data_IF_220709648243
#
_entry.id   IF_220709648243
#
_cell.length_a   1.000
_cell.length_b   1.000
_cell.length_c   1.000
_cell.angle_alpha   90.00
_cell.angle_beta   90.00
_cell.angle_gamma   90.00
#
_symmetry.space_group_name_H-M   'P 1'
#
loop_
_entity.id
_entity.type
_entity.pdbx_description
1 polymer ?
#
# COMPACT_ATOMS: atom_id res chain seq x y z
N UNK A 1 -13.48 -15.85 -11.54
CA UNK A 1 -12.96 -16.46 -9.99
C UNK A 1 -12.43 -17.78 -10.69
N UNK A 2 -13.01 -18.93 -11.02
CA UNK A 2 -12.42 -19.93 -11.50
C UNK A 2 -11.64 -20.06 -12.96
N UNK A 3 -12.32 -19.19 -13.68
CA UNK A 3 -11.38 -19.50 -15.10
C UNK A 3 -10.62 -18.16 -15.19
N UNK A 4 -10.43 -17.55 -13.89
CA UNK A 4 -9.25 -16.38 -14.43
C UNK A 4 -7.95 -16.65 -13.14
N UNK A 5 -8.33 -17.72 -12.38
CA UNK A 5 -7.29 -18.34 -11.77
C UNK A 5 -6.59 -19.70 -12.25
N UNK A 6 -7.49 -20.24 -13.39
CA UNK A 6 -6.81 -21.04 -14.17
C UNK A 6 -6.19 -20.13 -15.50
N UNK A 7 -6.44 -19.28 -16.17
CA UNK A 7 -5.61 -17.73 -16.77
C UNK A 7 -4.17 -17.72 -16.26
N UNK A 8 -4.35 -17.11 -14.79
CA UNK A 8 -3.19 -17.18 -14.02
C UNK A 8 -2.06 -18.20 -14.27
N UNK A 9 -3.00 -19.30 -13.78
CA UNK A 9 -2.10 -20.36 -13.30
C UNK A 9 -1.50 -21.11 -15.00
N UNK A 10 -2.03 -20.58 -15.85
CA UNK A 10 -1.58 -20.90 -16.87
C UNK A 10 -0.37 -20.15 -17.34
N UNK A 11 -0.65 -18.71 -17.24
CA UNK A 11 0.81 -17.83 -17.24
C UNK A 11 2.27 -18.00 -16.40
N UNK A 12 1.51 -18.35 -15.22
CA UNK A 12 2.47 -18.85 -14.04
C UNK A 12 3.10 -20.13 -14.53
N UNK A 13 3.47 -20.85 -15.27
CA UNK A 13 3.81 -22.12 -15.62
C UNK A 13 5.14 -21.39 -16.63
N UNK A 14 4.52 -20.72 -17.39
CA UNK A 14 5.78 -19.83 -18.48
C UNK A 14 6.53 -19.20 -17.87
N UNK A 15 7.73 -19.47 -17.71
CA UNK A 15 8.86 -18.91 -16.73
C UNK A 15 9.43 -17.97 -18.02
N UNK A 16 9.58 -16.91 -17.78
CA UNK A 16 10.59 -15.56 -18.23
C UNK A 16 11.43 -15.21 -18.00
N UNK A 17 12.42 -14.56 -18.75
CA UNK A 17 13.80 -13.45 -18.29
C UNK A 17 13.07 -12.26 -17.39
N UNK A 18 13.86 -11.79 -16.43
CA UNK A 18 13.75 -10.79 -15.94
C UNK A 18 13.73 -9.23 -16.92
N UNK A 19 12.88 -8.48 -16.97
CA UNK A 19 13.05 -7.18 -17.55
C UNK A 19 13.92 -6.19 -17.17
N UNK A 20 14.10 -5.65 -18.32
CA UNK A 20 15.49 -4.59 -18.14
C UNK A 20 15.30 -3.27 -16.87
N UNK A 21 16.09 -3.32 -16.53
CA UNK A 21 16.38 -2.43 -15.33
C UNK A 21 15.61 -0.94 -15.88
N UNK A 22 15.19 -0.55 -14.74
CA UNK A 22 14.69 0.85 -14.99
C UNK A 22 13.37 0.79 -15.58
N UNK A 23 12.86 -0.55 -15.59
CA UNK A 23 11.43 -0.61 -17.05
C UNK A 23 10.17 -0.10 -15.84
N UNK A 24 8.98 0.18 -15.77
CA UNK A 24 7.85 0.35 -15.35
C UNK A 24 7.58 -0.77 -14.49
N UNK A 25 7.02 -0.26 -13.37
CA UNK A 25 6.59 -1.46 -12.31
C UNK A 25 5.11 -1.34 -12.25
N UNK A 26 4.33 -1.83 -12.15
CA UNK A 26 3.07 -2.28 -11.59
C UNK A 26 2.63 -2.98 -10.14
N UNK A 27 2.33 -2.53 -9.51
CA UNK A 27 2.02 -3.40 -8.04
C UNK A 27 0.43 -3.85 -7.94
N UNK A 28 0.24 -5.07 -8.15
CA UNK A 28 -0.88 -5.36 -8.04
C UNK A 28 -1.25 -4.85 -6.33
N UNK A 29 -3.20 -4.96 -5.84
CA UNK A 29 -3.25 -4.44 -4.13
C UNK A 29 -2.73 -5.40 -3.06
N UNK A 30 -2.23 -6.49 -3.67
CA UNK A 30 -1.19 -7.69 -2.65
C UNK A 30 -0.05 -6.75 -2.64
N UNK A 31 0.68 -6.40 -3.72
CA UNK A 31 2.18 -6.12 -4.05
C UNK A 31 2.56 -4.46 -3.59
N UNK A 32 1.27 -3.61 -3.74
CA UNK A 32 1.50 -2.80 -3.68
C UNK A 32 1.05 -2.42 -1.77
N UNK A 33 0.46 -2.96 -1.17
CA UNK A 33 0.20 -3.48 0.59
C UNK A 33 1.66 -4.04 1.13
N UNK A 34 2.61 -4.77 0.50
CA UNK A 34 3.22 -5.02 0.79
C UNK A 34 4.74 -4.73 0.87
N UNK A 35 4.85 -3.70 -0.13
CA UNK A 35 6.11 -3.26 -0.31
C UNK A 35 6.01 -1.64 0.17
N UNK A 36 4.49 -0.54 -0.51
CA UNK A 36 4.40 0.66 -0.24
C UNK A 36 3.58 1.09 0.86
N UNK A 37 2.65 0.52 0.89
CA UNK A 37 1.46 1.02 2.62
C UNK A 37 1.88 0.38 3.85
N UNK A 38 2.63 -1.04 3.70
CA UNK A 38 3.21 -1.20 5.07
C UNK A 38 3.94 -0.41 5.49
N UNK A 39 5.08 -0.18 5.05
CA UNK A 39 5.89 1.22 5.98
C UNK A 39 5.01 2.32 5.81
N UNK A 40 4.35 3.37 4.91
CA UNK A 40 3.49 4.35 4.76
C UNK A 40 2.68 3.93 6.20
N UNK A 41 2.03 3.02 6.58
CA UNK A 41 0.89 2.63 7.90
C UNK A 41 1.73 3.07 8.82
N UNK A 42 3.23 2.48 9.28
CA UNK A 42 3.84 2.51 10.50
C UNK A 42 4.58 4.12 10.29
N UNK A 43 4.61 4.86 9.72
CA UNK A 43 4.82 5.64 9.74
C UNK A 43 3.22 6.94 10.15
N UNK A 44 2.20 6.57 9.88
CA UNK A 44 1.08 7.25 10.40
C UNK A 44 0.56 7.24 11.79
N UNK A 45 1.44 5.89 12.58
CA UNK A 45 1.15 5.37 13.87
C UNK A 45 1.20 6.75 14.79
N UNK A 46 0.23 7.08 15.85
CA UNK A 46 0.56 8.32 16.40
C UNK A 46 1.64 7.44 17.30
N UNK A 47 1.78 6.68 17.57
CA UNK A 47 2.83 5.99 18.86
C UNK A 47 4.42 6.55 17.94
N UNK A 48 4.92 6.37 16.29
CA UNK A 48 6.03 7.20 16.14
C UNK A 48 5.47 8.49 15.61
N UNK A 49 4.74 9.02 15.04
CA UNK A 49 4.65 10.69 15.07
C UNK A 49 5.05 12.08 16.66
N UNK A 50 3.86 10.93 17.82
CA UNK A 50 4.43 11.56 18.67
C UNK A 50 5.85 11.32 19.33
N UNK A 51 6.58 10.36 18.87
CA UNK A 51 7.87 10.30 19.59
C UNK A 51 9.07 10.42 18.54
N UNK A 52 8.17 11.78 17.31
CA UNK A 52 9.20 12.01 16.33
C UNK A 52 10.11 10.93 14.96
N UNK A 53 9.63 9.53 15.31
CA UNK A 53 10.64 8.73 14.97
C UNK A 53 9.83 8.64 13.41
N UNK A 54 9.36 9.21 12.63
CA UNK A 54 8.18 9.25 11.53
C UNK A 54 8.76 10.32 10.92
N UNK A 55 9.30 10.14 9.29
CA UNK A 55 9.45 10.81 8.36
C UNK A 55 8.19 12.40 8.48
N UNK A 56 6.88 11.79 8.87
CA UNK A 56 5.81 12.70 8.73
C UNK A 56 5.57 13.63 9.64
N UNK A 57 6.38 13.50 10.70
CA UNK A 57 6.58 14.43 12.00
C UNK A 57 6.48 16.38 11.61
N UNK A 58 5.51 16.74 11.92
CA UNK A 58 5.15 18.22 11.71
C UNK A 58 5.08 18.21 10.14
N UNK A 59 4.46 17.54 9.54
CA UNK A 59 4.34 17.85 7.72
C UNK A 59 3.43 17.85 7.48
N UNK A 60 1.85 17.87 8.61
CA UNK A 60 0.57 17.68 8.16
C UNK A 60 -0.06 19.00 7.69
N UNK A 61 -0.74 19.03 6.01
CA UNK A 61 -0.61 19.77 5.82
C UNK A 61 -0.12 19.77 4.24
N UNK A 62 0.93 19.61 4.70
CA UNK A 62 2.13 19.21 3.22
C UNK A 62 1.72 18.23 2.08
N UNK A 63 2.17 18.81 0.72
CA UNK A 63 1.95 17.92 -0.36
C UNK A 63 3.40 16.97 -0.52
N UNK A 64 3.31 15.70 -0.05
CA UNK A 64 4.57 14.98 0.04
C UNK A 64 3.63 13.39 -0.86
N UNK A 65 2.95 13.45 -1.56
CA UNK A 65 2.86 12.62 -2.10
C UNK A 65 1.85 12.85 -3.34
N UNK A 66 2.22 12.00 -4.65
CA UNK A 66 1.39 12.26 -5.90
C UNK A 66 -0.22 12.40 -5.64
N UNK A 67 -0.22 14.00 -5.99
CA UNK A 67 -2.02 14.18 -6.33
C UNK A 67 -3.06 12.53 -6.25
N UNK A 68 -2.79 12.36 -7.29
CA UNK A 68 -3.93 10.75 -7.24
C UNK A 68 -4.31 9.76 -6.07
N UNK A 69 -3.38 10.41 -5.52
CA UNK A 69 -3.28 9.84 -3.94
C UNK A 69 -4.78 9.95 -3.18
N UNK A 70 -5.66 9.06 -2.82
CA UNK A 70 -6.70 9.66 -1.39
C UNK A 70 -6.73 8.16 -0.70
N UNK A 71 -5.82 8.23 0.09
CA UNK A 71 -5.79 7.09 1.56
C UNK A 71 -6.45 7.65 2.63
N UNK A 72 -7.52 6.86 3.10
CA UNK A 72 -8.15 7.06 4.42
C UNK A 72 -8.40 5.52 4.69
N UNK A 73 -8.40 5.39 6.43
CA UNK A 73 -9.11 4.24 7.41
C UNK A 73 -10.60 4.99 7.71
N UNK A 74 -11.25 3.48 6.93
CA UNK A 74 -12.71 3.79 7.34
C UNK A 74 -13.16 2.45 8.41
N UNK A 75 -13.83 2.64 9.34
CA UNK A 75 -14.42 1.76 10.29
C UNK A 75 -15.51 1.53 9.62
N UNK A 76 -16.72 1.91 9.03
CA UNK A 76 -18.22 1.90 8.36
C UNK A 76 -18.14 1.04 7.30
N UNK A 77 -17.45 0.49 6.58
CA UNK A 77 -17.34 -0.23 5.19
C UNK A 77 -18.18 -1.61 6.08
N UNK A 78 -19.39 -1.83 5.13
CA UNK A 78 -20.51 -2.97 5.31
C UNK A 78 -20.13 -4.69 4.70
N UNK A 79 -20.25 -5.13 6.10
CA UNK A 79 -19.77 -6.56 5.90
C UNK A 79 -18.24 -6.71 6.01
N UNK A 80 -17.75 -6.03 6.49
CA UNK A 80 -16.37 -5.58 7.07
C UNK A 80 -15.73 -6.17 8.30
N UNK A 81 -14.81 -7.33 8.17
CA UNK A 81 -14.30 -7.78 9.65
C UNK A 81 -13.82 -7.18 10.62
N UNK A 82 -13.30 -5.84 9.95
CA UNK A 82 -12.33 -4.49 10.47
C UNK A 82 -13.07 -3.67 10.89
N UNK A 83 -14.43 -3.72 10.80
CA UNK A 83 -15.47 -2.44 10.38
C UNK A 83 -15.96 -2.29 12.05
N UNK A 84 -16.03 -1.31 13.03
CA UNK A 84 -16.54 -1.51 14.48
C UNK A 84 -16.76 0.06 14.48
N UNK A 85 -17.89 0.31 15.83
CA UNK A 85 -18.66 1.47 15.95
C UNK A 85 -17.76 2.63 17.23
N UNK A 86 -16.90 1.64 17.44
CA UNK A 86 -16.08 1.99 19.01
C UNK A 86 -14.45 1.27 18.70
N UNK A 87 -13.23 1.63 18.96
CA UNK A 87 -12.46 1.41 19.17
C UNK A 87 -12.27 0.59 20.46
N UNK A 88 -11.29 0.16 20.96
CA UNK A 88 -10.71 -0.75 21.93
C UNK A 88 -10.55 0.13 23.33
N UNK A 89 -10.52 1.35 22.96
CA UNK A 89 -10.55 2.70 24.32
C UNK A 89 -12.28 3.02 24.43
N UNK A 90 -13.32 2.84 24.04
CA UNK A 90 -14.44 3.29 23.44
C UNK A 90 -14.46 4.29 22.89
N UNK A 91 -13.59 5.39 22.15
CA UNK A 91 -13.63 5.98 21.48
C UNK A 91 -14.77 5.92 20.09
N UNK A 92 -15.62 6.70 19.96
CA UNK A 92 -16.52 6.48 18.96
C UNK A 92 -15.89 6.85 17.56
N UNK A 93 -15.52 5.94 16.32
CA UNK A 93 -15.28 5.60 15.60
C UNK A 93 -15.39 6.33 14.49
N UNK A 94 -14.28 6.91 13.53
CA UNK A 94 -14.69 7.96 12.10
C UNK A 94 -14.12 7.62 10.87
N UNK A 95 -14.29 7.87 9.59
CA UNK A 95 -13.46 7.70 8.70
C UNK A 95 -12.48 8.62 9.12
N UNK A 96 -10.96 8.02 8.38
CA UNK A 96 -9.87 9.28 8.79
C UNK A 96 -8.82 9.17 7.86
N UNK A 97 -8.90 10.16 7.17
CA UNK A 97 -8.40 10.62 5.45
C UNK A 97 -6.92 10.69 6.03
N UNK A 98 -6.17 9.84 5.78
CA UNK A 98 -4.92 10.13 6.06
C UNK A 98 -3.63 10.61 4.87
N UNK A 99 -4.01 10.77 3.42
CA UNK A 99 -3.30 11.26 2.49
C UNK A 99 -4.80 11.72 1.52
N UNK A 100 -5.26 13.28 1.13
CA UNK A 100 -5.68 13.66 0.46
C UNK A 100 -5.12 14.09 -0.73
N UNK A 101 -5.31 14.31 -1.63
CA UNK A 101 -4.67 14.32 -3.09
C UNK A 101 -3.25 14.48 -2.89
N UNK A 102 -2.46 13.86 -2.52
CA UNK A 102 -1.31 13.75 -1.95
C UNK A 102 -0.47 14.27 -0.74
N UNK A 103 -1.79 15.45 -0.03
CA UNK A 103 -1.56 15.86 1.39
C UNK A 103 -1.61 15.19 2.25
N UNK A 104 -0.71 15.11 2.89
CA UNK A 104 -0.54 14.56 4.59
C UNK A 104 -1.58 15.11 5.15
N UNK A 105 -2.94 14.49 5.70
CA UNK A 105 -4.28 15.37 6.58
C UNK A 105 -3.81 14.72 7.88
N UNK A 106 -4.02 13.94 8.19
CA UNK A 106 -3.84 13.11 9.77
C UNK A 106 -3.28 11.80 9.94
N UNK A 107 -2.43 11.85 10.86
CA UNK A 107 -2.09 10.67 11.74
C UNK A 107 -3.02 9.71 12.17
N UNK A 108 -2.94 8.63 12.85
CA UNK A 108 -3.80 7.77 13.73
C UNK A 108 -3.43 7.90 15.23
N UNK A 109 -4.49 8.09 16.01
CA UNK A 109 -3.79 8.03 17.48
C UNK A 109 -4.88 8.01 18.17
N UNK A 110 -4.60 6.98 19.31
CA UNK A 110 -5.26 6.35 20.65
C UNK A 110 -5.56 7.55 21.65
N UNK A 111 -6.18 7.37 22.48
CA UNK A 111 -6.36 8.31 23.48
C UNK A 111 -4.72 8.84 24.20
N UNK A 112 -3.68 8.04 24.48
CA UNK A 112 -2.14 8.43 25.04
C UNK A 112 -1.61 9.42 23.82
N UNK A 113 -1.32 8.81 22.74
CA UNK A 113 -0.84 9.15 21.57
C UNK A 113 -1.14 10.62 21.37
N UNK A 114 -2.80 10.78 21.64
CA UNK A 114 -3.46 11.70 20.61
C UNK A 114 -2.80 13.10 21.91
N UNK A 115 -3.10 12.69 22.74
CA UNK A 115 -2.77 13.60 24.44
C UNK A 115 -1.62 13.75 24.25
N UNK A 116 -0.29 13.34 23.70
CA UNK A 116 1.26 13.69 23.55
C UNK A 116 1.56 14.36 22.74
N UNK A 117 0.59 14.33 21.75
CA UNK A 117 0.84 15.20 20.09
C UNK A 117 -0.03 16.26 20.67
N UNK A 118 -0.36 16.74 21.81
CA UNK A 118 -1.71 17.67 21.81
C UNK A 118 -2.79 17.58 20.93
N UNK A 119 -3.70 16.74 20.18
CA UNK A 119 -4.54 15.93 19.54
C UNK A 119 -5.54 15.30 19.89
N UNK A 120 -7.06 15.08 19.64
CA UNK A 120 -7.66 13.96 19.69
C UNK A 120 -6.80 13.05 19.46
N UNK A 121 -8.27 11.74 20.20
CA UNK A 121 -8.12 10.43 19.45
C UNK A 121 -9.30 10.39 18.40
N UNK A 122 -8.39 9.75 17.60
CA UNK A 122 -8.66 9.66 16.17
C UNK A 122 -10.17 8.24 15.49
N UNK A 123 -10.00 7.74 17.03
CA UNK A 123 -10.69 6.91 17.67
C UNK A 123 -10.31 5.42 16.23
N UNK A 124 -8.88 5.25 16.61
CA UNK A 124 -7.82 4.24 16.22
C UNK A 124 -7.32 3.36 17.22
N UNK A 125 -8.22 3.53 18.45
CA UNK A 125 -6.88 2.44 19.31
C UNK A 125 -7.26 1.02 19.09
N UNK A 126 -6.26 -0.12 19.10
CA UNK A 126 -6.70 -1.48 19.11
C UNK A 126 -5.61 -1.89 19.87
N UNK A 127 -5.72 -3.30 20.93
CA UNK A 127 -5.18 -3.81 21.81
C UNK A 127 -5.58 -5.81 21.18
N UNK A 128 -4.48 -6.36 21.94
CA UNK A 128 -4.59 -7.87 22.21
C UNK A 128 -4.82 -8.24 23.44
N UNK A 129 -4.84 -9.37 23.89
CA UNK A 129 -5.28 -9.73 25.02
C UNK A 129 -4.56 -9.46 26.48
N UNK A 130 -3.07 -9.23 25.50
CA UNK A 130 -1.87 -8.75 26.63
C UNK A 130 -1.58 -7.84 26.38
N UNK A 131 -2.07 -6.79 25.47
CA UNK A 131 -1.15 -5.69 25.50
C UNK A 131 -1.96 -4.22 25.59
N UNK A 132 -1.45 -3.28 26.17
CA UNK A 132 -2.06 -1.78 25.84
C UNK A 132 -2.79 -1.70 24.74
N UNK A 133 -3.44 -0.84 24.16
CA UNK A 133 -4.15 0.05 23.51
C UNK A 133 -2.92 0.60 22.61
N UNK A 134 -3.10 0.24 21.58
CA UNK A 134 -1.98 1.50 20.50
C UNK A 134 -3.43 1.86 19.05
N UNK A 135 -2.33 2.81 18.39
CA UNK A 135 -2.73 3.25 17.65
C UNK A 135 -3.18 2.13 16.34
N UNK A 136 -3.89 1.97 15.87
CA UNK A 136 -4.25 0.78 14.92
C UNK A 136 -4.90 1.14 13.76
N UNK A 137 -5.23 0.76 12.46
CA UNK A 137 -5.85 0.66 11.35
C UNK A 137 -7.35 -0.33 11.42
N UNK A 138 -8.43 0.24 10.97
CA UNK A 138 -9.41 -0.27 10.63
C UNK A 138 -9.69 -0.84 8.97
N UNK A 139 -10.39 -0.61 8.16
CA UNK A 139 -10.43 -1.00 6.93
C UNK A 139 -9.50 0.34 5.99
N UNK A 140 -8.54 -0.21 4.90
CA UNK A 140 -7.66 1.00 4.64
C UNK A 140 -8.39 1.17 3.06
N UNK A 141 -8.36 2.10 2.58
CA UNK A 141 -9.37 2.23 1.38
C UNK A 141 -8.10 3.31 0.96
N UNK A 142 -7.83 2.82 -0.42
CA UNK A 142 -7.10 3.86 -1.53
C UNK A 142 -8.37 3.99 -2.85
N UNK A 143 -8.86 5.27 -2.83
CA UNK A 143 -9.59 5.51 -3.67
C UNK A 143 -9.02 5.34 -5.17
N UNK A 144 -9.98 4.53 -6.41
CA UNK A 144 -9.25 4.59 -7.35
C UNK A 144 -9.33 5.32 -8.44
N UNK A 145 -8.30 5.11 -9.54
CA UNK A 145 -8.48 5.53 -10.85
C UNK A 145 -9.23 6.30 -11.93
N UNK A 146 -8.58 6.20 -12.68
CA UNK A 146 -9.88 6.71 -14.14
C UNK A 146 -9.90 5.48 -14.95
N UNK A 147 -8.50 4.56 -15.44
CA UNK A 147 -7.83 4.00 -16.33
C UNK A 147 -8.08 2.36 -15.72
N UNK A 148 -8.39 1.49 -16.44
CA UNK A 148 -8.43 0.74 -16.44
C UNK A 148 -6.86 -0.40 -16.30
N UNK A 149 -7.03 -1.44 -15.67
CA UNK A 149 -5.50 -2.00 -15.33
C UNK A 149 -4.99 -2.70 -16.65
N UNK A 150 -6.28 -3.08 -17.75
CA UNK A 150 -5.97 -3.85 -18.99
C UNK A 150 -4.96 -2.27 -19.81
N UNK A 151 -5.66 -1.46 -19.52
CA UNK A 151 -4.95 0.18 -20.63
C UNK A 151 -3.80 0.00 -20.22
N UNK A 152 -3.77 0.09 -18.24
CA UNK A 152 -2.25 0.39 -18.09
C UNK A 152 -1.22 -0.60 -18.60
N UNK A 153 -1.49 -1.83 -18.32
CA UNK A 153 -0.92 -2.64 -19.15
C UNK A 153 -0.97 -2.73 -20.74
N UNK A 154 -0.91 -2.25 -21.57
CA UNK A 154 -1.35 -2.39 -22.98
C UNK A 154 -0.91 -1.11 -23.13
N UNK A 155 -0.16 0.20 -22.31
CA UNK A 155 0.32 1.10 -23.10
C UNK A 155 1.80 0.94 -22.66
N UNK A 156 2.25 -0.38 -22.34
CA UNK A 156 3.46 -0.70 -21.24
C UNK A 156 4.27 -1.61 -22.90
N UNK A 157 5.56 -0.95 -23.59
CA UNK A 157 6.35 -1.53 -24.01
C UNK A 157 6.94 -2.99 -23.22
N UNK A 158 8.04 -2.41 -21.84
CA UNK A 158 8.41 -3.91 -21.21
C UNK A 158 8.73 -3.22 -20.14
N UNK A 159 7.60 -4.42 -18.86
CA UNK A 159 7.74 -3.92 -18.27
C UNK A 159 7.11 -5.31 -16.75
N UNK A 160 6.80 -5.11 -15.50
CA UNK A 160 6.55 -5.86 -14.16
C UNK A 160 5.49 -5.68 -13.57
N UNK A 161 4.49 -7.02 -13.66
CA UNK A 161 3.78 -7.03 -12.58
C UNK A 161 4.19 -7.27 -11.61
N UNK A 162 3.89 -6.48 -10.02
CA UNK A 162 4.45 -7.72 -9.03
C UNK A 162 3.10 -7.27 -8.18
N UNK A 163 3.25 -8.89 -8.35
CA UNK A 163 1.64 -9.12 -7.01
C UNK A 163 2.30 -10.00 -5.96
N UNK A 164 3.69 -10.64 -5.16
CA UNK A 164 4.14 -11.31 -3.49
C UNK A 164 5.60 -11.37 -3.76
N UNK A 165 5.71 -10.87 -2.94
CA UNK A 165 6.84 -10.27 -1.78
C UNK A 165 7.40 -11.21 -0.98
N UNK A 166 8.85 -11.76 -1.39
CA UNK A 166 9.61 -12.64 0.04
C UNK A 166 10.28 -11.37 0.99
N UNK A 167 10.39 -11.26 1.97
CA UNK A 167 11.26 -10.25 2.87
C UNK A 167 11.04 -8.89 3.10
N UNK A 168 9.87 -8.21 2.18
CA UNK A 168 9.60 -6.95 1.93
C UNK A 168 9.51 -6.06 3.64
N UNK A 169 9.20 -6.92 4.23
CA UNK A 169 9.05 -6.06 5.78
C UNK A 169 10.39 -6.27 6.79
N UNK A 170 11.32 -7.14 6.05
CA UNK A 170 13.02 -6.71 6.87
C UNK A 170 13.51 -5.45 6.88
N UNK A 171 13.18 -4.75 6.43
CA UNK A 171 13.60 -3.76 6.27
C UNK A 171 13.38 -2.61 7.22
N UNK A 172 14.09 -1.19 7.86
CA UNK A 172 13.24 -0.19 8.15
C UNK A 172 12.72 0.72 8.02
N UNK A 173 11.26 -0.08 8.16
CA UNK A 173 9.93 0.16 7.67
C UNK A 173 9.64 1.92 8.05
N UNK A 174 10.51 2.27 8.99
CA UNK A 174 9.79 3.68 9.26
C UNK A 174 10.79 4.62 7.94
N UNK A 175 11.63 4.18 7.73
CA UNK A 175 12.67 5.17 6.40
C UNK A 175 11.97 4.60 4.99
N UNK A 176 11.41 3.89 5.26
CA UNK A 176 10.74 3.64 4.06
C UNK A 176 11.13 2.97 2.67
N UNK A 177 12.12 2.38 3.33
CA UNK A 177 13.36 1.38 2.22
C UNK A 177 12.71 0.27 2.43
N UNK A 178 12.65 -0.70 0.96
CA UNK A 178 12.48 -2.21 1.30
C UNK A 178 13.50 -2.68 0.07
N UNK A 179 13.35 -3.98 -0.21
CA UNK A 179 13.70 -4.78 -0.64
C UNK A 179 13.74 -5.90 -0.57
N UNK A 180 13.26 -6.95 -1.68
CA UNK A 180 12.43 -7.90 -1.69
C UNK A 180 12.98 -8.90 -2.68
N UNK A 181 12.47 -9.99 -2.87
CA UNK A 181 12.60 -10.86 -3.67
C UNK A 181 10.95 -11.03 -4.43
N UNK A 182 10.78 -11.21 -5.54
CA UNK A 182 9.33 -11.17 -5.87
C UNK A 182 9.05 -12.52 -6.14
N UNK A 183 8.39 -13.38 -5.37
CA UNK A 183 7.53 -14.96 -5.38
C UNK A 183 6.65 -14.95 -6.43
N UNK A 184 6.10 -13.29 -6.61
CA UNK A 184 5.18 -14.21 -8.09
C UNK A 184 5.35 -12.85 -8.51
N UNK A 185 5.07 -12.72 -9.83
CA UNK A 185 5.41 -11.72 -10.88
C UNK A 185 5.64 -12.15 -12.18
N UNK A 186 4.82 -10.98 -12.85
CA UNK A 186 4.92 -11.14 -14.36
C UNK A 186 5.34 -10.39 -15.27
N UNK A 187 6.27 -10.79 -16.53
CA UNK A 187 6.82 -10.06 -17.15
C UNK A 187 5.75 -9.51 -18.05
N UNK A 188 5.88 -7.97 -18.72
CA UNK A 188 4.54 -7.17 -19.27
C UNK A 188 6.09 -7.04 -20.32
N UNK A 189 5.16 -7.64 -21.81
CA UNK A 189 5.67 -7.56 -23.03
C UNK A 189 4.63 -7.02 -24.21
N UNK A 190 5.25 -5.53 -24.53
CA UNK A 190 4.23 -5.21 -25.79
C UNK A 190 3.21 -4.89 -25.40
N UNK A 191 2.55 -4.91 -23.98
CA UNK A 191 1.14 -5.21 -23.88
C UNK A 191 0.46 -5.83 -23.41
N UNK A 192 1.44 -6.80 -23.74
CA UNK A 192 0.44 -8.12 -23.16
C UNK A 192 1.13 -8.63 -21.84
N UNK A 193 0.99 -9.75 -20.84
CA UNK A 193 1.88 -10.49 -19.96
C UNK A 193 2.34 -11.45 -20.66
N UNK A 194 3.51 -12.08 -20.20
CA UNK A 194 4.00 -13.02 -21.42
C UNK A 194 4.53 -14.10 -20.87
N UNK A 195 4.20 -14.32 -19.11
CA UNK A 195 5.14 -15.32 -18.52
C UNK A 195 5.46 -14.74 -16.72
N UNK A 196 5.70 -15.52 -16.16
CA UNK A 196 6.07 -15.35 -14.82
C UNK A 196 7.51 -15.40 -14.65
N UNK A 197 7.73 -14.38 -13.64
CA UNK A 197 9.54 -14.17 -13.28
C UNK A 197 9.82 -15.10 -12.51
N UNK A 198 11.14 -15.36 -12.47
CA UNK A 198 12.24 -15.44 -11.20
C UNK A 198 13.54 -15.22 -11.08
N UNK A 199 13.60 -15.55 -9.62
CA UNK A 199 14.91 -14.77 -8.88
C UNK A 199 15.47 -13.39 -9.69
N UNK A 200 14.45 -12.72 -9.01
CA UNK A 200 14.49 -11.50 -8.92
C UNK A 200 13.95 -10.14 -8.02
N UNK A 201 14.44 -9.64 -7.88
CA UNK A 201 14.46 -8.62 -6.62
C UNK A 201 14.18 -7.46 -7.03
N UNK A 202 13.19 -6.73 -6.36
CA UNK A 202 12.94 -5.42 -6.18
C UNK A 202 13.43 -4.15 -4.97
N UNK A 203 13.94 -3.26 -4.88
CA UNK A 203 14.47 -2.78 -4.53
C UNK A 203 13.68 -1.09 -4.35
N UNK A 204 13.99 0.07 -3.69
CA UNK A 204 12.98 1.10 -3.67
C UNK A 204 13.07 1.36 -2.11
N UNK A 205 12.03 3.37 -2.63
CA UNK A 205 11.87 3.91 -0.97
C UNK A 205 10.52 4.29 -1.55
N UNK A 206 9.51 3.44 -0.55
CA UNK A 206 8.16 3.54 -0.62
C UNK A 206 7.49 5.19 -0.65
N UNK A 207 8.38 6.07 0.17
CA UNK A 207 7.56 7.62 -0.51
C UNK A 207 8.05 8.34 -1.46
N UNK A 208 9.71 7.60 -1.84
CA UNK A 208 9.87 8.42 -3.04
C UNK A 208 9.04 7.42 -4.52
N UNK A 209 8.71 6.33 -4.13
CA UNK A 209 7.52 5.91 -5.14
C UNK A 209 6.32 5.99 -5.39
N UNK A 210 6.01 6.94 -4.15
CA UNK A 210 4.33 7.07 -3.61
C UNK A 210 4.62 8.54 -4.03
N UNK A 211 5.57 9.43 -4.58
CA UNK A 211 5.94 10.57 -4.79
C UNK A 211 5.40 11.14 -6.00
N UNK A 212 5.90 9.95 -7.14
CA UNK A 212 5.61 10.47 -8.40
C UNK A 212 4.99 9.20 -9.12
N UNK A 213 3.58 9.20 -9.17
CA UNK A 213 2.75 7.97 -9.58
C UNK A 213 2.14 7.99 -11.09
N UNK A 214 2.35 7.45 -11.63
CA UNK A 214 2.35 7.40 -13.55
C UNK A 214 0.48 7.27 -13.63
N UNK A 215 0.26 5.94 -13.04
CA UNK A 215 -1.27 5.55 -13.52
C UNK A 215 -1.42 4.82 -11.83
N UNK A 216 -3.27 4.98 -11.75
CA UNK A 216 -4.07 3.88 -10.49
C UNK A 216 -5.04 3.69 -10.92
N UNK A 217 -5.54 2.48 -11.06
CA UNK A 217 -5.93 1.97 -12.00
C UNK A 217 -7.72 2.23 -11.37
N UNK A 218 -8.89 1.79 -12.31
CA UNK A 218 -10.40 1.68 -11.75
C UNK A 218 -10.81 0.29 -10.66
N UNK A 219 -9.79 -0.65 -10.81
CA UNK A 219 -10.18 -1.80 -10.71
C UNK A 219 -9.35 -1.99 -8.97
N UNK A 220 -10.55 -2.31 -7.97
CA UNK A 220 -9.60 -2.61 -6.52
C UNK A 220 -10.11 -3.80 -6.57
N UNK A 221 -9.27 -4.65 -5.70
CA UNK A 221 -9.33 -5.73 -5.14
C UNK A 221 -9.10 -5.62 -3.77
N UNK A 222 -9.79 -6.31 -2.64
CA UNK A 222 -10.04 -6.64 -1.40
C UNK A 222 -8.98 -7.06 -0.87
N UNK A 223 -7.78 -6.68 -0.08
CA UNK A 223 -6.83 -7.11 0.30
C UNK A 223 -6.85 -7.65 1.79
N UNK A 224 -6.57 -8.75 2.54
CA UNK A 224 -6.54 -9.24 4.15
C UNK A 224 -7.72 -9.27 4.42
N UNK A 225 -8.71 -9.16 3.49
CA UNK A 225 -10.28 -8.84 4.18
C UNK A 225 -10.63 -7.70 4.46
N UNK A 226 -9.73 -6.55 4.75
CA UNK A 226 -10.25 -5.36 5.33
C UNK A 226 -9.38 -4.34 4.73
N UNK A 227 -8.60 -4.70 3.38
CA UNK A 227 -7.92 -3.37 2.69
C UNK A 227 -9.04 -3.51 1.30
N UNK A 228 -9.13 -2.21 0.85
CA UNK A 228 -9.63 -2.14 -0.99
C UNK A 228 -8.79 -1.36 -1.32
N UNK A 229 -7.83 -2.10 -2.40
CA UNK A 229 -6.73 -1.37 -2.71
C UNK A 229 -6.69 -1.39 -4.29
N UNK A 230 -5.99 -0.71 -4.95
CA UNK A 230 -6.30 -0.61 -6.80
C UNK A 230 -4.65 -0.91 -7.21
N UNK A 231 -4.73 -1.14 -8.46
CA UNK A 231 -3.51 -1.34 -8.85
C UNK A 231 -2.57 0.24 -9.10
N UNK A 232 -1.17 -0.31 -9.29
CA UNK A 232 -0.37 0.98 -9.13
C UNK A 232 0.58 1.03 -9.63
N UNK A 233 0.88 2.02 -10.69
CA UNK A 233 1.79 1.87 -11.96
C UNK A 233 3.07 3.40 -11.43
N UNK A 234 4.05 2.70 -11.29
CA UNK A 234 4.91 3.62 -10.87
C UNK A 234 6.37 3.16 -11.43
N UNK A 235 7.70 4.44 -11.89
CA UNK A 235 8.70 3.94 -12.64
C UNK A 235 9.85 4.20 -11.46
N UNK A 236 9.65 4.72 -9.88
CA UNK A 236 10.74 4.99 -9.01
C UNK A 236 11.24 3.60 -8.02
N UNK A 237 11.14 2.10 -9.11
CA UNK A 237 11.96 1.16 -8.25
C UNK A 237 12.48 0.74 -8.84
N UNK A 238 13.46 0.02 -8.43
CA UNK A 238 14.80 -0.60 -9.26
C UNK A 238 14.30 -2.27 -9.44
N UNK A 239 14.55 -2.90 -10.11
CA UNK A 239 14.95 -4.18 -10.61
C UNK A 239 16.08 -4.36 -10.89
N UNK A 240 16.50 -5.99 -10.47
CA UNK A 240 17.79 -6.75 -9.96
C UNK A 240 17.25 -8.38 -10.46
N UNK A 241 17.82 -8.59 -11.17
CA UNK A 241 17.90 -10.22 -10.99
C UNK A 241 19.21 -10.80 -10.46
#
# INVERSE_FOLDING_TARGET
MVSELCEELSIAQNIVDTPKKGCPVIFTPHGLYQTLLSPLLVSFSGTNLSKNLSSLCGKEGEKLFDEKIILSVDPHIDYSPASRNYDDEGVVTKKNILINKGIFDSGLYDLKTGSESSKKSTGSAGRSVHSNPSPTTSNIVMDEGQITINNIISDIDEGILVDHLLGAGQGNELSGNFSANISLGYKIEKGEIIGRVKNTMISGNAFDALRDIEEISFERDQVYGSMMLPYLHTKNVEISS
#
